data_IF_545670825823
#
_entry.id   IF_545670825823
#
_cell.length_a   1.000
_cell.length_b   1.000
_cell.length_c   1.000
_cell.angle_alpha   90.00
_cell.angle_beta   90.00
_cell.angle_gamma   90.00
#
_symmetry.space_group_name_H-M   'P 1'
#
loop_
_entity.id
_entity.type
_entity.pdbx_description
1 polymer ?
#
# COMPACT_ATOMS: atom_id res chain seq x y z
N UNK A 1 10.86 -49.55 -19.99
CA UNK A 1 9.57 -49.42 -18.95
C UNK A 1 8.54 -51.05 -19.74
N UNK A 2 8.06 -51.58 -18.95
CA UNK A 2 7.62 -52.73 -19.15
C UNK A 2 6.42 -52.62 -19.78
N UNK A 3 5.87 -53.34 -20.41
CA UNK A 3 4.31 -53.20 -20.63
C UNK A 3 3.04 -53.46 -19.96
N UNK A 4 3.64 -54.19 -18.78
CA UNK A 4 2.70 -54.23 -17.68
C UNK A 4 2.21 -53.10 -17.02
N UNK A 5 3.30 -52.17 -17.15
CA UNK A 5 3.58 -50.95 -16.24
C UNK A 5 2.66 -49.79 -16.89
N UNK A 6 3.11 -49.50 -18.32
CA UNK A 6 1.94 -48.89 -19.32
C UNK A 6 0.61 -49.05 -19.17
N UNK A 7 0.18 -50.52 -19.14
CA UNK A 7 -0.92 -50.74 -19.16
C UNK A 7 -2.06 -50.65 -17.07
N UNK A 8 -0.95 -50.28 -16.42
CA UNK A 8 -1.24 -50.35 -14.78
C UNK A 8 -1.33 -48.16 -15.35
N UNK A 9 -0.49 -48.30 -16.06
CA UNK A 9 -0.27 -46.42 -15.90
C UNK A 9 -1.39 -45.56 -16.49
N UNK A 10 -1.79 -46.44 -17.78
CA UNK A 10 -2.84 -46.04 -19.05
C UNK A 10 -4.57 -46.48 -17.84
N UNK A 11 -4.51 -47.26 -17.29
CA UNK A 11 -5.86 -47.93 -16.63
C UNK A 11 -5.90 -46.89 -15.22
N UNK A 12 -5.32 -46.29 -14.58
CA UNK A 12 -4.89 -45.25 -13.48
C UNK A 12 -5.31 -44.43 -13.95
N UNK A 13 -4.62 -44.05 -15.31
CA UNK A 13 -5.11 -42.84 -16.02
C UNK A 13 -6.52 -42.54 -16.53
N UNK A 14 -7.03 -43.74 -16.88
CA UNK A 14 -8.14 -43.70 -17.25
C UNK A 14 -9.57 -43.37 -16.66
N UNK A 15 -9.17 -44.29 -15.09
CA UNK A 15 -9.33 -44.22 -14.13
C UNK A 15 -9.77 -42.77 -13.18
N UNK A 16 -8.86 -42.18 -13.11
CA UNK A 16 -8.23 -40.66 -12.61
C UNK A 16 -9.54 -40.28 -13.91
N UNK A 17 -9.56 -39.94 -14.79
CA UNK A 17 -9.97 -39.15 -15.81
C UNK A 17 -11.43 -39.00 -15.84
N UNK A 18 -12.38 -40.39 -15.42
CA UNK A 18 -13.61 -40.73 -15.32
C UNK A 18 -13.64 -40.83 -14.10
N UNK A 19 -13.26 -40.57 -12.92
CA UNK A 19 -13.59 -40.41 -11.52
C UNK A 19 -14.04 -38.54 -11.63
N UNK A 20 -12.70 -38.11 -12.28
CA UNK A 20 -12.60 -36.58 -12.48
C UNK A 20 -13.73 -36.20 -13.50
N UNK A 21 -14.53 -36.86 -14.11
CA UNK A 21 -15.14 -36.41 -15.37
C UNK A 21 -16.79 -36.72 -14.48
N UNK A 22 -16.63 -37.83 -13.51
CA UNK A 22 -18.20 -37.86 -12.91
C UNK A 22 -18.14 -37.21 -11.98
N UNK A 23 -17.30 -36.45 -11.07
CA UNK A 23 -17.14 -35.21 -9.96
C UNK A 23 -17.57 -34.24 -11.12
N UNK A 24 -17.24 -33.98 -11.91
CA UNK A 24 -17.28 -32.57 -13.05
C UNK A 24 -19.09 -32.24 -12.99
N UNK A 25 -19.75 -33.63 -13.16
CA UNK A 25 -21.04 -33.63 -13.60
C UNK A 25 -21.92 -33.30 -12.64
N UNK A 26 -21.27 -33.74 -10.88
CA UNK A 26 -22.20 -33.67 -10.05
C UNK A 26 -22.05 -32.58 -9.24
N UNK A 27 -21.58 -31.12 -10.32
CA UNK A 27 -21.69 -29.44 -9.94
C UNK A 27 -22.80 -28.92 -11.01
N UNK A 28 -23.39 -29.80 -11.29
CA UNK A 28 -24.71 -29.44 -12.32
C UNK A 28 -25.99 -29.39 -12.00
N UNK A 29 -26.10 -30.33 -10.75
CA UNK A 29 -27.20 -30.85 -9.86
C UNK A 29 -27.89 -29.92 -8.65
N UNK A 30 -27.17 -28.93 -8.78
CA UNK A 30 -27.41 -27.64 -8.26
C UNK A 30 -28.07 -26.25 -8.78
N UNK A 31 -28.03 -26.37 -10.31
CA UNK A 31 -28.17 -25.35 -11.33
C UNK A 31 -29.88 -25.64 -11.07
N UNK A 32 -30.44 -24.71 -10.46
CA UNK A 32 -32.26 -23.78 -10.85
C UNK A 32 -32.03 -23.48 -11.70
N UNK A 33 -33.10 -23.29 -13.01
CA UNK A 33 -33.40 -22.53 -14.14
C UNK A 33 -34.79 -21.77 -13.75
N UNK A 34 -34.19 -20.64 -13.77
CA UNK A 34 -35.71 -19.23 -13.78
C UNK A 34 -36.07 -19.19 -15.11
N UNK A 35 -37.39 -18.83 -15.19
CA UNK A 35 -38.24 -18.57 -16.02
C UNK A 35 -37.64 -17.34 -17.36
N UNK A 36 -36.63 -16.49 -16.79
CA UNK A 36 -36.21 -15.44 -17.67
C UNK A 36 -35.00 -16.02 -18.23
N UNK A 37 -34.28 -17.24 -18.34
CA UNK A 37 -33.44 -17.95 -19.04
C UNK A 37 -33.95 -18.95 -20.52
N UNK A 38 -33.89 -18.01 -21.67
CA UNK A 38 -34.63 -18.41 -22.34
C UNK A 38 -33.18 -18.96 -23.51
N UNK A 39 -33.66 -20.34 -24.14
CA UNK A 39 -32.38 -21.01 -24.94
C UNK A 39 -31.95 -20.22 -26.32
N UNK A 40 -32.30 -19.44 -27.22
CA UNK A 40 -32.26 -18.45 -28.06
C UNK A 40 -31.27 -17.44 -27.85
N UNK A 41 -31.29 -17.38 -26.83
CA UNK A 41 -30.27 -15.63 -26.57
C UNK A 41 -29.12 -16.58 -26.21
N UNK A 42 -28.52 -17.46 -25.77
CA UNK A 42 -27.51 -17.87 -25.04
C UNK A 42 -26.96 -17.51 -24.25
N UNK A 43 -28.19 -17.02 -23.08
CA UNK A 43 -27.59 -16.55 -21.96
C UNK A 43 -27.73 -17.66 -20.56
N UNK A 44 -29.03 -18.84 -21.16
CA UNK A 44 -28.49 -20.11 -20.42
C UNK A 44 -27.23 -20.54 -20.78
N UNK A 45 -26.85 -20.54 -21.96
CA UNK A 45 -25.38 -21.24 -22.01
C UNK A 45 -24.05 -20.79 -21.17
N UNK A 46 -24.37 -19.11 -21.50
CA UNK A 46 -23.55 -18.64 -20.03
C UNK A 46 -23.45 -18.42 -18.78
N UNK A 47 -24.82 -19.11 -18.48
CA UNK A 47 -25.48 -19.14 -16.80
C UNK A 47 -24.92 -20.52 -16.38
N UNK A 48 -25.03 -21.41 -17.23
CA UNK A 48 -24.00 -22.70 -17.07
C UNK A 48 -23.04 -22.49 -17.31
N UNK A 49 -22.36 -22.00 -18.16
CA UNK A 49 -20.98 -22.01 -18.17
C UNK A 49 -20.43 -21.25 -16.54
N UNK A 50 -20.45 -19.85 -16.36
CA UNK A 50 -20.31 -19.51 -15.52
C UNK A 50 -20.43 -20.14 -14.06
N UNK A 51 -21.55 -20.98 -13.76
CA UNK A 51 -22.33 -21.57 -12.65
C UNK A 51 -21.06 -22.75 -12.65
N UNK A 52 -20.55 -23.14 -13.85
CA UNK A 52 -19.58 -24.65 -13.95
C UNK A 52 -18.12 -24.17 -13.56
N UNK A 53 -17.77 -23.07 -14.42
CA UNK A 53 -16.21 -22.74 -13.43
C UNK A 53 -16.19 -21.89 -12.37
N UNK A 54 -17.49 -22.01 -11.88
CA UNK A 54 -16.97 -21.62 -10.45
C UNK A 54 -17.25 -22.37 -9.34
N UNK A 55 -18.15 -23.56 -9.57
CA UNK A 55 -18.49 -24.92 -8.82
C UNK A 55 -16.69 -26.22 -9.21
N UNK A 56 -16.36 -25.83 -10.11
CA UNK A 56 -14.96 -26.64 -10.93
C UNK A 56 -13.74 -27.04 -9.66
N UNK A 57 -13.75 -27.55 -8.87
CA UNK A 57 -12.73 -27.75 -7.79
C UNK A 57 -11.47 -28.38 -8.49
N UNK A 58 -11.48 -28.95 -9.41
CA UNK A 58 -9.92 -29.46 -10.21
C UNK A 58 -9.06 -28.12 -10.69
N UNK A 59 -9.71 -27.01 -11.19
CA UNK A 59 -9.15 -25.84 -12.11
C UNK A 59 -8.18 -25.50 -10.71
N UNK A 60 -8.70 -25.36 -9.83
CA UNK A 60 -7.91 -25.02 -8.44
C UNK A 60 -6.77 -25.78 -7.91
N UNK A 61 -7.36 -26.80 -7.45
CA UNK A 61 -6.41 -28.36 -7.52
C UNK A 61 -5.62 -28.35 -8.03
N UNK A 62 -5.80 -28.15 -9.53
CA UNK A 62 -4.29 -28.48 -10.49
C UNK A 62 -3.45 -27.41 -10.68
N UNK A 63 -3.64 -26.09 -10.29
CA UNK A 63 -3.00 -24.59 -9.94
C UNK A 63 -2.89 -24.77 -8.24
N UNK A 64 -3.15 -25.40 -7.68
CA UNK A 64 -2.49 -25.10 -6.10
C UNK A 64 -1.52 -26.00 -6.20
N UNK A 65 -1.07 -27.78 -7.13
CA UNK A 65 -0.88 -28.54 -6.64
C UNK A 65 0.56 -28.49 -7.81
N UNK A 66 0.58 -27.50 -8.61
CA UNK A 66 1.36 -26.85 -9.40
C UNK A 66 2.25 -25.89 -8.64
N UNK A 67 1.38 -25.18 -7.85
CA UNK A 67 1.96 -23.99 -7.45
C UNK A 67 2.86 -24.61 -5.85
N UNK A 68 2.23 -25.47 -5.82
CA UNK A 68 3.28 -26.01 -4.34
C UNK A 68 4.21 -27.15 -4.74
N UNK A 69 4.15 -27.45 -5.54
CA UNK A 69 5.19 -28.06 -6.61
C UNK A 69 6.40 -26.96 -6.78
N UNK A 70 5.95 -26.06 -6.97
CA UNK A 70 7.22 -24.76 -7.96
C UNK A 70 7.30 -23.99 -5.99
N UNK A 71 6.38 -24.10 -5.26
CA UNK A 71 7.20 -23.48 -4.12
C UNK A 71 8.21 -24.33 -3.55
N UNK A 72 8.19 -25.61 -3.61
CA UNK A 72 8.86 -26.59 -3.09
C UNK A 72 9.96 -27.07 -3.38
N UNK A 73 10.29 -26.83 -4.59
CA UNK A 73 11.12 -27.66 -5.61
C UNK A 73 11.90 -25.94 -5.92
N UNK A 74 11.38 -25.09 -5.93
CA UNK A 74 11.94 -23.61 -6.85
C UNK A 74 12.00 -22.66 -5.78
N UNK A 75 11.11 -22.58 -4.59
CA UNK A 75 10.98 -21.70 -3.42
C UNK A 75 10.79 -20.25 -4.20
N UNK A 76 9.85 -19.95 -5.43
CA UNK A 76 9.45 -19.38 -5.98
C UNK A 76 8.17 -19.05 -5.75
N UNK A 77 7.57 -17.56 -5.43
CA UNK A 77 6.06 -17.23 -5.37
C UNK A 77 5.30 -16.76 -6.67
N UNK A 78 3.83 -16.52 -6.38
CA UNK A 78 3.33 -16.13 -7.61
C UNK A 78 3.74 -14.74 -7.70
N UNK A 79 3.47 -13.78 -9.13
CA UNK A 79 3.65 -12.47 -8.81
C UNK A 79 3.19 -11.68 -7.89
N UNK A 80 3.80 -11.39 -7.21
CA UNK A 80 3.30 -10.32 -5.83
C UNK A 80 4.25 -10.65 -4.43
N UNK A 81 4.96 -11.94 -4.76
CA UNK A 81 5.68 -12.21 -3.05
C UNK A 81 7.19 -13.10 -3.68
N UNK A 82 7.68 -12.03 -2.71
CA UNK A 82 9.08 -12.94 -2.94
C UNK A 82 9.80 -13.62 -1.01
N UNK A 83 10.48 -14.69 -1.13
CA UNK A 83 10.30 -15.45 -0.38
C UNK A 83 11.72 -14.91 0.30
N UNK A 84 11.48 -14.87 1.76
CA UNK A 84 12.82 -14.55 2.34
C UNK A 84 13.35 -15.93 2.94
N UNK A 85 14.54 -16.04 3.95
CA UNK A 85 15.05 -16.74 5.10
C UNK A 85 13.94 -16.89 6.18
N UNK A 86 14.07 -17.61 7.05
CA UNK A 86 12.94 -17.79 8.27
C UNK A 86 11.54 -17.65 8.52
N UNK A 87 11.00 -17.58 7.04
CA UNK A 87 9.63 -17.71 6.97
C UNK A 87 8.98 -15.86 6.53
N UNK A 88 10.69 -15.31 6.76
CA UNK A 88 9.64 -13.60 6.03
C UNK A 88 9.47 -13.63 4.19
N UNK A 89 8.57 -13.02 3.92
CA UNK A 89 7.92 -12.68 2.79
C UNK A 89 8.45 -11.16 2.24
N UNK A 90 8.34 -11.08 1.38
CA UNK A 90 8.33 -9.40 0.81
C UNK A 90 7.79 -9.11 -0.67
N UNK A 91 7.34 -8.33 -0.50
CA UNK A 91 6.54 -7.75 -1.85
C UNK A 91 7.15 -8.14 -3.22
N UNK A 92 7.05 -8.23 -4.17
CA UNK A 92 8.23 -8.38 -5.18
C UNK A 92 7.96 -7.14 -6.12
N UNK A 93 7.70 -6.66 -5.93
CA UNK A 93 7.41 -4.30 -6.02
C UNK A 93 8.89 -3.84 -5.52
N UNK A 94 9.36 -5.04 -4.14
CA UNK A 94 10.82 -4.00 -4.12
C UNK A 94 12.02 -4.67 -4.61
N UNK A 95 11.72 -5.88 -5.83
CA UNK A 95 12.79 -6.51 -5.95
C UNK A 95 12.66 -6.59 -7.59
N UNK A 96 11.41 -6.40 -8.48
CA UNK A 96 11.71 -6.10 -9.92
C UNK A 96 11.98 -4.44 -10.52
N UNK A 97 12.69 -5.23 -11.41
CA UNK A 97 12.70 -4.24 -12.21
C UNK A 97 11.39 -3.57 -12.99
N UNK A 98 11.38 -2.30 -13.64
CA UNK A 98 9.91 -1.49 -14.10
C UNK A 98 10.43 -1.56 -15.10
N UNK A 99 10.11 -1.64 -16.07
CA UNK A 99 10.41 -1.01 -17.54
C UNK A 99 10.08 0.38 -18.16
N UNK A 100 11.05 1.51 -18.12
CA UNK A 100 10.96 2.52 -18.12
C UNK A 100 11.29 3.17 -17.05
N UNK A 101 11.14 2.54 -15.99
CA UNK A 101 11.44 3.19 -14.70
C UNK A 101 12.09 4.55 -14.26
N UNK A 102 13.20 4.81 -15.28
CA UNK A 102 13.79 6.05 -15.07
C UNK A 102 12.31 7.04 -15.60
N UNK A 103 11.53 7.17 -16.92
CA UNK A 103 10.65 8.34 -17.12
C UNK A 103 9.67 7.91 -16.17
N UNK A 104 9.30 6.86 -15.36
CA UNK A 104 8.35 6.86 -14.80
C UNK A 104 8.66 7.54 -13.33
N UNK A 105 9.37 7.62 -12.53
CA UNK A 105 10.29 8.38 -11.67
C UNK A 105 10.19 9.91 -11.90
N UNK A 106 10.81 10.23 -12.97
CA UNK A 106 10.74 11.54 -13.61
C UNK A 106 9.22 12.02 -13.63
N UNK A 107 8.02 11.45 -14.25
CA UNK A 107 6.92 12.28 -14.10
C UNK A 107 6.42 11.97 -12.34
N UNK A 108 6.75 11.13 -11.77
CA UNK A 108 6.03 10.94 -10.70
C UNK A 108 6.33 12.31 -9.45
N UNK A 109 7.83 12.46 -9.90
CA UNK A 109 8.49 13.76 -9.32
C UNK A 109 8.10 14.64 -9.75
N UNK A 110 7.51 14.81 -10.86
CA UNK A 110 7.07 15.90 -11.43
C UNK A 110 5.69 16.04 -10.67
N UNK A 111 5.16 15.34 -10.92
CA UNK A 111 3.75 15.40 -9.96
C UNK A 111 3.64 15.78 -8.64
N UNK A 112 4.95 15.09 -7.57
CA UNK A 112 5.36 15.53 -6.19
C UNK A 112 5.46 16.72 -6.32
N UNK A 113 6.42 17.42 -7.07
CA UNK A 113 6.46 18.79 -7.20
C UNK A 113 5.24 19.49 -7.62
N UNK A 114 4.56 19.40 -7.88
CA UNK A 114 2.91 20.34 -8.22
C UNK A 114 2.48 20.16 -7.34
N UNK A 115 2.12 18.77 -7.08
CA UNK A 115 1.34 18.43 -5.35
C UNK A 115 2.01 19.67 -4.34
N UNK A 116 3.02 19.90 -3.93
CA UNK A 116 3.80 20.52 -3.34
C UNK A 116 3.73 21.90 -3.82
N UNK A 117 4.02 22.51 -4.79
CA UNK A 117 3.63 23.80 -5.29
C UNK A 117 2.19 24.55 -5.35
N UNK A 118 0.87 23.35 -5.25
CA UNK A 118 -0.47 23.20 -5.04
C UNK A 118 -0.57 23.45 -3.57
N UNK A 119 -0.18 23.10 -2.73
CA UNK A 119 -0.28 22.98 -0.83
C UNK A 119 0.52 24.11 -0.98
N UNK A 120 1.53 24.47 -1.61
CA UNK A 120 1.84 25.91 -0.72
C UNK A 120 1.08 27.10 -0.77
N UNK A 121 0.80 27.30 -2.47
CA UNK A 121 0.04 28.41 -2.78
C UNK A 121 -1.45 28.73 -1.94
N UNK A 122 -1.82 26.96 -0.78
CA UNK A 122 -3.21 27.43 -0.23
C UNK A 122 -2.28 27.96 1.28
N UNK A 123 -1.08 28.14 1.46
CA UNK A 123 -0.42 27.99 3.27
C UNK A 123 0.09 26.80 3.55
N UNK A 124 -0.18 25.83 2.99
CA UNK A 124 0.12 24.61 3.38
C UNK A 124 1.15 23.91 2.85
N UNK A 125 1.94 23.39 4.07
CA UNK A 125 3.67 22.77 4.47
C UNK A 125 2.99 21.47 4.20
N UNK A 126 4.50 20.64 2.74
CA UNK A 126 4.15 19.20 2.85
C UNK A 126 4.98 18.69 3.44
N UNK A 127 5.12 17.47 4.50
CA UNK A 127 6.38 17.05 4.90
C UNK A 127 5.72 15.42 4.36
N UNK A 128 6.77 14.96 2.84
CA UNK A 128 6.38 13.70 2.62
C UNK A 128 7.54 12.53 2.92
N UNK A 129 6.52 11.75 3.62
CA UNK A 129 7.01 10.64 4.42
C UNK A 129 7.37 9.18 3.75
N UNK A 130 8.65 9.58 3.26
CA UNK A 130 8.96 8.08 2.12
C UNK A 130 9.40 7.30 2.60
N UNK A 131 8.33 5.84 2.64
CA UNK A 131 8.84 4.77 3.71
C UNK A 131 9.50 3.63 2.94
N UNK A 132 10.75 3.50 3.65
CA UNK A 132 11.98 2.79 3.07
C UNK A 132 11.18 1.32 3.07
N UNK A 133 11.37 0.72 1.92
CA UNK A 133 11.72 -0.66 2.08
C UNK A 133 11.86 -1.83 2.68
N UNK A 134 10.74 -2.90 2.84
CA UNK A 134 10.90 -3.57 3.80
C UNK A 134 11.94 -4.57 3.78
N UNK A 135 12.41 -4.80 2.36
CA UNK A 135 13.68 -5.55 1.65
C UNK A 135 14.96 -4.41 2.01
N UNK A 136 14.77 -3.59 1.97
CA UNK A 136 15.74 -2.83 2.97
C UNK A 136 16.15 -2.83 4.17
N UNK A 137 15.45 -2.72 5.14
CA UNK A 137 15.51 -2.69 5.92
C UNK A 137 15.81 -3.67 6.87
N UNK A 138 15.05 -4.72 6.28
CA UNK A 138 15.51 -6.57 6.53
C UNK A 138 15.79 -7.22 6.02
N UNK A 139 17.10 -6.94 5.35
CA UNK A 139 18.33 -7.02 4.41
C UNK A 139 18.49 -8.65 4.72
N UNK A 140 18.97 -8.88 5.74
CA UNK A 140 19.36 -10.12 6.52
C UNK A 140 18.42 -11.18 6.70
N UNK A 141 17.10 -10.80 6.15
CA UNK A 141 15.96 -12.22 6.11
C UNK A 141 16.25 -12.28 4.57
N UNK A 142 16.74 -11.29 3.52
CA UNK A 142 16.69 -11.71 2.38
C UNK A 142 17.31 -13.41 1.97
N UNK A 143 15.77 -14.22 1.00
CA UNK A 143 16.55 -14.99 0.33
C UNK A 143 17.12 -15.23 -0.62
N UNK A 144 16.97 -16.03 -1.82
CA UNK A 144 17.88 -16.25 -3.12
C UNK A 144 17.50 -15.43 -4.19
N UNK A 145 16.71 -14.87 -4.13
CA UNK A 145 16.06 -13.31 -4.64
C UNK A 145 16.59 -11.70 -4.15
N UNK A 146 17.22 -11.09 -4.46
CA UNK A 146 17.95 -9.93 -4.07
C UNK A 146 17.41 -8.90 -4.92
N UNK A 147 16.71 -7.72 -4.65
CA UNK A 147 16.47 -6.30 -5.29
C UNK A 147 17.38 -6.55 -6.39
N UNK A 148 16.62 -5.73 -7.70
CA UNK A 148 17.47 -5.36 -8.36
C UNK A 148 18.35 -4.02 -8.46
N UNK A 149 19.28 -4.06 -9.03
CA UNK A 149 20.26 -1.95 -8.94
C UNK A 149 19.51 -0.91 -8.98
N UNK A 150 17.81 -1.28 -9.96
CA UNK A 150 17.26 -0.36 -9.68
C UNK A 150 16.91 0.46 -8.14
N UNK A 151 16.43 -0.70 -7.20
CA UNK A 151 16.24 -0.50 -5.78
C UNK A 151 16.92 -0.68 -4.86
N UNK A 152 18.44 -0.85 -5.13
CA UNK A 152 19.69 -0.90 -4.16
C UNK A 152 19.63 0.96 -3.37
N UNK A 153 19.51 2.19 -4.59
CA UNK A 153 19.72 3.21 -4.34
C UNK A 153 18.33 3.75 -4.50
N UNK A 154 17.30 3.40 -4.52
CA UNK A 154 15.83 4.19 -4.44
C UNK A 154 15.63 4.96 -3.43
N UNK A 155 15.67 4.23 -2.79
CA UNK A 155 15.61 5.49 -1.14
C UNK A 155 16.17 7.14 -1.14
N UNK A 156 17.52 6.33 -1.44
CA UNK A 156 19.06 7.92 -1.31
C UNK A 156 18.41 8.78 -2.41
N UNK A 157 17.85 7.99 -4.08
CA UNK A 157 17.44 8.83 -5.10
C UNK A 157 16.57 10.06 -4.56
N UNK A 158 15.08 9.33 -3.91
CA UNK A 158 13.91 9.56 -3.92
C UNK A 158 14.56 10.91 -3.21
N UNK A 159 15.16 10.53 -1.51
CA UNK A 159 15.12 12.03 -1.02
C UNK A 159 16.06 12.90 -1.66
N UNK A 160 17.17 12.46 -2.48
CA UNK A 160 18.21 13.59 -3.09
C UNK A 160 17.41 14.42 -3.95
N UNK A 161 16.35 13.50 -5.15
CA UNK A 161 15.06 14.73 -5.80
C UNK A 161 14.43 15.00 -5.13
N UNK A 162 13.74 14.77 -4.16
CA UNK A 162 12.85 15.85 -3.07
C UNK A 162 13.09 16.69 -2.55
N UNK A 163 14.46 16.69 -2.05
CA UNK A 163 15.34 17.87 -1.84
C UNK A 163 15.38 18.74 -3.01
N UNK A 164 16.26 18.18 -4.21
CA UNK A 164 16.09 19.08 -5.19
C UNK A 164 14.91 19.89 -5.86
N UNK A 165 13.66 19.13 -5.53
CA UNK A 165 12.53 19.65 -5.99
C UNK A 165 11.60 20.81 -4.72
N UNK A 166 12.79 20.91 -3.36
CA UNK A 166 12.44 21.72 -2.33
C UNK A 166 10.89 21.38 -1.63
N UNK A 167 10.75 19.52 -1.71
CA UNK A 167 10.06 18.95 -1.38
C UNK A 167 10.44 18.41 0.12
N UNK A 168 9.99 18.81 1.27
CA UNK A 168 10.68 18.52 2.65
C UNK A 168 10.26 17.04 3.06
N UNK A 169 11.28 16.22 3.29
CA UNK A 169 11.49 14.96 3.36
C UNK A 169 12.53 14.32 4.55
N UNK A 170 11.90 13.79 5.75
CA UNK A 170 12.50 13.63 7.01
C UNK A 170 12.52 12.23 6.72
N UNK A 171 14.25 12.10 7.08
CA UNK A 171 14.56 10.78 6.93
C UNK A 171 13.65 9.62 8.08
N UNK A 172 13.56 8.69 7.62
CA UNK A 172 13.06 7.75 7.88
C UNK A 172 13.83 6.10 8.30
N UNK A 173 14.71 5.72 7.55
CA UNK A 173 15.54 4.98 7.40
C UNK A 173 16.19 4.72 8.56
N UNK A 174 16.92 6.07 8.92
CA UNK A 174 17.75 5.22 10.06
C UNK A 174 17.13 5.63 11.64
N UNK A 175 15.75 6.08 11.81
CA UNK A 175 15.24 5.74 13.07
C UNK A 175 14.64 4.42 12.97
N UNK A 176 14.50 3.59 12.12
CA UNK A 176 13.70 2.11 11.85
C UNK A 176 14.36 1.29 12.06
N UNK A 177 15.65 1.93 11.67
CA UNK A 177 16.97 0.81 11.86
C UNK A 177 16.79 0.77 13.29
N UNK A 178 17.32 1.74 13.87
CA UNK A 178 17.65 1.85 15.15
C UNK A 178 16.96 1.05 15.59
N UNK A 179 15.21 1.13 15.62
CA UNK A 179 14.45 0.50 16.11
C UNK A 179 14.22 -0.98 15.94
N UNK A 180 14.85 -1.85 15.18
CA UNK A 180 14.46 -3.06 15.30
C UNK A 180 15.39 -4.49 16.24
N UNK A 181 16.04 -3.14 17.38
CA UNK A 181 17.13 -3.66 18.60
C UNK A 181 15.76 -4.01 19.49
N UNK A 182 14.69 -2.88 19.43
CA UNK A 182 13.69 -3.00 20.31
C UNK A 182 12.31 -3.97 19.91
N UNK A 183 12.52 -4.36 18.47
CA UNK A 183 11.07 -5.89 17.78
C UNK A 183 11.17 -5.13 16.73
N UNK A 184 10.23 -6.03 15.65
CA UNK A 184 9.85 -6.21 14.61
C UNK A 184 9.75 -4.71 14.06
N UNK A 185 10.03 -3.65 13.05
CA UNK A 185 9.22 -2.26 12.86
C UNK A 185 8.57 -2.50 11.59
N UNK A 186 8.57 -4.19 10.91
CA UNK A 186 7.31 -4.50 9.83
C UNK A 186 7.42 -6.17 10.01
N UNK A 187 5.95 -6.62 9.60
CA UNK A 187 5.55 -7.85 9.82
C UNK A 187 6.63 -8.61 9.19
N UNK A 188 6.15 -9.41 9.51
CA UNK A 188 7.40 -10.86 8.70
C UNK A 188 6.66 -11.34 7.69
N UNK A 189 5.29 -11.69 7.28
CA UNK A 189 4.43 -12.12 6.31
C UNK A 189 3.24 -11.09 5.91
N UNK A 190 3.95 -9.51 5.76
CA UNK A 190 2.98 -8.20 5.49
C UNK A 190 3.95 -7.68 5.18
N UNK A 191 3.26 -6.88 4.19
CA UNK A 191 4.39 -5.31 3.61
C UNK A 191 4.26 -4.44 4.60
N UNK A 192 3.29 -4.19 5.33
CA UNK A 192 2.96 -2.99 6.79
C UNK A 192 4.54 -3.25 7.63
N UNK A 193 4.52 -1.73 7.49
CA UNK A 193 4.77 -1.77 9.52
C UNK A 193 4.59 -2.78 10.58
N UNK A 194 4.66 -2.87 11.54
CA UNK A 194 4.23 -2.79 12.84
C UNK A 194 3.60 -1.79 13.63
N UNK A 195 2.69 -1.45 14.20
CA UNK A 195 2.34 -0.93 14.88
C UNK A 195 3.51 0.27 15.79
N UNK A 196 4.86 -0.66 16.16
CA UNK A 196 5.64 -0.08 16.91
C UNK A 196 6.72 0.61 15.86
N UNK A 197 7.17 0.14 14.39
CA UNK A 197 7.70 0.95 13.45
C UNK A 197 6.65 2.19 12.81
N UNK A 198 5.59 2.32 12.82
CA UNK A 198 4.49 3.28 12.69
C UNK A 198 4.62 4.28 13.88
N UNK A 199 4.52 3.89 14.91
CA UNK A 199 5.28 4.75 15.88
C UNK A 199 6.42 5.30 15.77
N UNK A 200 7.75 4.72 15.58
CA UNK A 200 8.68 5.30 15.10
C UNK A 200 8.78 6.42 14.29
N UNK A 201 8.13 6.40 13.14
CA UNK A 201 8.07 7.01 12.03
C UNK A 201 7.56 8.16 12.44
N UNK A 202 5.87 8.21 13.04
CA UNK A 202 5.49 8.94 13.02
C UNK A 202 5.87 10.48 14.53
N UNK A 203 6.90 9.60 15.29
CA UNK A 203 7.84 10.57 16.43
C UNK A 203 9.23 11.40 15.65
N UNK A 204 10.00 10.57 14.43
CA UNK A 204 10.77 10.81 13.68
C UNK A 204 10.31 12.21 12.68
N UNK A 205 9.11 12.01 12.11
CA UNK A 205 8.33 13.24 11.65
C UNK A 205 7.64 14.01 12.34
N UNK A 206 7.17 13.96 13.69
CA UNK A 206 6.90 15.06 14.44
C UNK A 206 8.07 15.75 15.12
N UNK A 207 9.57 14.78 15.45
CA UNK A 207 10.50 16.19 15.53
C UNK A 207 10.82 17.00 14.59
N UNK A 208 10.80 16.15 12.98
CA UNK A 208 11.33 17.20 12.04
C UNK A 208 10.39 18.65 12.00
N UNK A 209 9.21 17.93 12.01
CA UNK A 209 7.73 19.71 12.19
C UNK A 209 7.82 20.29 12.95
N UNK A 210 8.66 19.47 14.38
CA UNK A 210 8.73 20.82 15.34
C UNK A 210 9.94 21.37 15.12
N UNK A 211 10.71 21.21 14.90
CA UNK A 211 12.16 21.63 14.23
C UNK A 211 11.92 22.77 13.31
N UNK A 212 10.79 22.56 12.39
CA UNK A 212 11.17 23.71 11.31
C UNK A 212 9.98 24.08 11.63
N UNK A 213 9.15 24.33 12.88
CA UNK A 213 8.18 25.06 13.35
C UNK A 213 6.96 25.13 12.22
N UNK A 214 6.27 23.96 11.72
CA UNK A 214 5.28 23.89 10.64
C UNK A 214 3.84 24.05 11.08
N UNK A 215 3.65 23.77 12.53
CA UNK A 215 2.78 23.59 13.42
C UNK A 215 2.26 24.64 14.22
N UNK A 216 1.52 25.38 14.14
CA UNK A 216 1.02 26.87 15.22
C UNK A 216 -0.35 26.47 15.97
N UNK A 217 -0.54 26.91 17.29
CA UNK A 217 -1.58 26.56 17.82
C UNK A 217 -1.63 26.15 19.49
N UNK A 218 -2.24 25.95 20.06
CA UNK A 218 -2.33 24.74 21.67
C UNK A 218 -2.66 23.60 21.22
N UNK A 219 -1.50 22.95 21.79
CA UNK A 219 -1.03 21.66 21.70
C UNK A 219 -2.04 20.60 22.57
N UNK A 220 -2.77 19.90 21.68
CA UNK A 220 -3.43 18.65 22.18
C UNK A 220 -3.35 17.40 22.71
N UNK A 221 -3.05 17.08 23.75
CA UNK A 221 -2.88 15.67 24.28
C UNK A 221 -3.96 14.40 23.79
N UNK A 222 -2.63 13.56 22.98
CA UNK A 222 -3.50 12.04 23.18
C UNK A 222 -2.42 11.18 23.84
N UNK A 223 -3.37 9.86 24.40
CA UNK A 223 -2.71 8.50 25.39
C UNK A 223 -2.97 7.70 24.01
N UNK A 224 -2.07 6.94 23.91
CA UNK A 224 -1.81 5.35 23.49
C UNK A 224 -2.24 4.65 24.05
N UNK A 225 -3.40 3.41 23.98
CA UNK A 225 -3.23 2.52 24.98
C UNK A 225 -2.47 1.18 24.04
N UNK A 226 -1.98 0.34 24.60
CA UNK A 226 -1.60 -0.89 24.57
C UNK A 226 -2.75 -1.74 24.61
N UNK A 227 -3.48 -2.71 23.51
CA UNK A 227 -4.68 -3.73 23.86
C UNK A 227 -3.69 -5.14 23.41
N UNK A 228 -4.66 -5.95 23.21
CA UNK A 228 -4.03 -7.13 23.48
C UNK A 228 -3.12 -7.92 21.92
N UNK A 229 -2.53 -8.73 21.58
CA UNK A 229 -1.97 -9.32 21.21
C UNK A 229 -2.68 -10.50 20.21
N UNK A 230 -2.72 -10.97 19.25
CA UNK A 230 -3.20 -11.57 18.51
C UNK A 230 -2.45 -12.10 17.30
N UNK A 231 -3.11 -13.34 17.03
CA UNK A 231 -2.18 -13.52 15.45
C UNK A 231 -3.02 -13.08 14.41
N UNK A 232 -2.49 -12.52 13.22
CA UNK A 232 -2.20 -12.01 12.55
C UNK A 232 -2.14 -12.37 10.67
N UNK A 233 -3.03 -12.32 9.91
CA UNK A 233 -2.80 -13.38 8.08
C UNK A 233 -2.20 -11.85 7.91
N UNK A 234 -0.81 -11.98 7.43
CA UNK A 234 -0.07 -10.99 6.70
C UNK A 234 -0.75 -11.26 5.29
N UNK A 235 -0.85 -9.97 4.43
CA UNK A 235 -1.15 -9.49 2.92
C UNK A 235 -0.40 -10.49 1.89
N UNK A 236 0.78 -10.54 1.95
CA UNK A 236 1.77 -11.75 1.44
C UNK A 236 1.39 -13.14 1.57
N UNK A 237 0.87 -13.35 2.55
CA UNK A 237 0.29 -14.70 2.36
C UNK A 237 -0.80 -15.14 1.14
N UNK A 238 -1.26 -14.51 1.10
CA UNK A 238 -2.65 -14.62 0.13
C UNK A 238 -2.02 -14.86 -1.60
N UNK A 239 -0.70 -13.89 -1.65
CA UNK A 239 -0.15 -14.99 -2.88
C UNK A 239 0.57 -15.83 -2.59
N UNK A 240 0.70 -16.87 -1.85
CA UNK A 240 1.43 -17.80 -1.75
C UNK A 240 -0.16 -18.78 -2.10
N UNK A 241 0.16 -19.86 -3.04
CA UNK A 241 -0.24 -20.79 -3.63
C UNK A 241 -0.85 -21.93 -3.38
N UNK A 242 -1.01 -22.11 -2.05
CA UNK A 242 -0.65 -23.12 -0.88
C UNK A 242 -2.07 -23.49 -0.44
N UNK A 243 -2.76 -22.27 -0.49
CA UNK A 243 -4.53 -22.93 0.58
C UNK A 243 -5.57 -23.70 -1.06
N UNK A 244 -6.66 -24.57 -0.67
CA UNK A 244 -6.77 -25.22 0.45
C UNK A 244 -5.53 -26.11 1.02
N UNK A 245 -5.10 -27.06 0.23
CA UNK A 245 -4.17 -28.14 -0.02
C UNK A 245 -3.00 -28.08 0.87
N UNK A 246 -2.36 -27.14 0.83
CA UNK A 246 -1.16 -27.12 1.54
C UNK A 246 -0.66 -25.84 2.88
N UNK A 247 -2.15 -25.97 3.45
CA UNK A 247 -2.06 -24.63 3.81
C UNK A 247 -1.15 -24.97 5.41
N UNK A 248 -0.50 -25.98 5.70
CA UNK A 248 0.22 -26.54 6.93
C UNK A 248 1.37 -25.81 6.12
N UNK A 249 1.56 -25.73 5.01
CA UNK A 249 3.51 -25.08 4.21
C UNK A 249 2.88 -23.46 4.68
N UNK A 250 1.93 -22.63 4.96
CA UNK A 250 2.00 -21.25 5.02
C UNK A 250 2.97 -21.14 5.91
N UNK A 251 4.00 -19.38 5.73
CA UNK A 251 4.70 -19.46 6.89
C UNK A 251 3.57 -18.69 8.39
N UNK A 252 3.75 -19.53 9.55
CA UNK A 252 3.22 -18.91 10.99
C UNK A 252 2.72 -17.66 10.58
N UNK A 253 1.32 -17.31 10.97
CA UNK A 253 0.90 -15.96 11.58
C UNK A 253 2.02 -15.05 12.05
N UNK A 254 2.07 -13.45 11.60
CA UNK A 254 2.61 -13.21 12.52
C UNK A 254 1.79 -12.30 14.35
N UNK A 255 2.17 -11.61 15.19
CA UNK A 255 1.57 -11.23 16.41
C UNK A 255 1.52 -9.98 16.14
N UNK A 256 0.34 -9.39 15.88
CA UNK A 256 0.09 -7.98 16.16
C UNK A 256 -0.53 -7.65 17.56
N UNK A 257 0.00 -6.57 18.20
CA UNK A 257 -0.38 -6.05 19.25
C UNK A 257 -1.27 -4.62 19.16
N UNK A 258 -2.64 -4.53 19.37
CA UNK A 258 -3.59 -3.35 18.47
C UNK A 258 -3.21 -2.37 19.93
N UNK A 259 -3.12 -1.03 18.90
CA UNK A 259 -2.89 0.08 19.82
C UNK A 259 -4.04 1.05 19.11
N UNK A 260 -4.66 1.67 20.11
CA UNK A 260 -5.35 2.85 19.86
C UNK A 260 -5.39 4.10 20.73
N UNK A 261 -5.39 4.63 19.86
CA UNK A 261 -4.99 6.05 20.61
C UNK A 261 -6.30 7.43 20.34
N UNK A 262 -6.25 7.89 21.44
CA UNK A 262 -7.58 8.77 21.89
C UNK A 262 -7.24 10.25 22.46
N UNK A 263 -8.00 11.53 22.31
CA UNK A 263 -7.79 12.69 23.01
C UNK A 263 -7.75 12.66 24.19
N UNK A 264 -6.82 13.33 25.05
CA UNK A 264 -7.29 13.20 26.90
C UNK A 264 -8.63 14.60 26.71
N UNK A 265 -9.06 14.22 27.28
CA UNK A 265 -10.64 15.00 27.47
C UNK A 265 -10.09 16.25 28.96
N UNK A 266 -9.85 17.16 28.11
CA UNK A 266 -9.70 18.53 29.18
C UNK A 266 -10.95 18.88 29.87
N UNK A 267 -10.76 18.74 31.59
CA UNK A 267 -11.32 18.83 32.24
C UNK A 267 -12.23 20.63 32.44
N UNK A 268 -13.00 20.51 31.95
CA UNK A 268 -14.09 21.91 31.87
C UNK A 268 -15.13 22.53 30.53
N UNK A 269 -14.46 21.70 29.06
CA UNK A 269 -14.46 22.30 27.78
C UNK A 269 -15.68 21.79 26.71
N UNK A 270 -16.59 21.19 27.63
CA UNK A 270 -17.59 20.93 27.13
C UNK A 270 -18.76 21.66 26.42
N UNK A 271 -18.80 22.91 26.85
CA UNK A 271 -19.93 24.11 26.12
C UNK A 271 -19.20 25.03 25.19
N UNK A 272 -17.83 25.09 25.04
CA UNK A 272 -17.53 26.37 23.90
C UNK A 272 -16.84 25.82 22.81
N UNK A 273 -16.60 24.55 23.52
CA UNK A 273 -15.56 24.20 22.15
C UNK A 273 -16.30 23.29 21.12
N UNK A 274 -18.19 23.22 21.24
CA UNK A 274 -19.13 23.08 20.18
C UNK A 274 -19.10 23.70 19.30
N UNK A 275 -18.77 24.96 19.00
CA UNK A 275 -19.12 26.16 18.01
C UNK A 275 -17.91 26.61 17.32
N UNK A 276 -17.07 26.49 17.68
CA UNK A 276 -15.34 26.61 17.17
C UNK A 276 -15.67 25.96 15.56
N UNK A 277 -15.30 26.66 14.80
CA UNK A 277 -15.30 26.22 13.30
C UNK A 277 -13.20 25.62 13.51
N UNK A 278 -13.37 24.07 13.82
CA UNK A 278 -12.02 23.20 14.63
C UNK A 278 -11.40 22.95 13.31
N UNK A 279 -10.72 23.85 12.78
CA UNK A 279 -10.29 23.33 11.42
C UNK A 279 -8.59 22.40 11.84
N UNK A 280 -8.80 21.21 11.40
CA UNK A 280 -8.04 20.40 11.91
C UNK A 280 -6.81 20.62 11.10
N UNK A 281 -5.62 20.72 12.06
CA UNK A 281 -4.30 21.40 11.42
C UNK A 281 -3.43 20.69 10.37
N UNK A 282 -3.89 19.33 10.76
CA UNK A 282 -2.90 18.38 10.30
C UNK A 282 -3.87 17.18 8.96
N UNK A 283 -3.21 17.21 7.70
CA UNK A 283 -3.77 15.98 7.05
C UNK A 283 -2.88 15.07 6.98
N UNK A 284 -3.75 13.55 6.98
CA UNK A 284 -2.55 13.02 6.55
C UNK A 284 -3.04 11.50 5.44
N UNK A 285 -2.55 11.57 4.40
CA UNK A 285 -2.48 11.26 2.96
C UNK A 285 -1.64 10.31 2.92
N UNK A 286 -1.95 9.07 1.93
CA UNK A 286 -0.95 8.05 1.82
C UNK A 286 -1.73 6.32 1.36
N UNK A 287 -1.06 5.58 1.72
CA UNK A 287 -1.34 3.82 1.37
C UNK A 287 -2.53 3.23 2.80
N UNK A 288 -2.45 2.03 2.19
CA UNK A 288 -2.52 1.36 3.46
C UNK A 288 -1.82 1.35 4.46
N UNK A 289 -1.03 1.89 4.56
CA UNK A 289 0.19 2.08 5.52
C UNK A 289 -0.52 3.34 6.84
N UNK A 290 -1.38 4.28 5.89
CA UNK A 290 -2.16 5.44 6.69
C UNK A 290 -3.75 4.71 6.98
N UNK A 291 -3.78 4.35 5.94
CA UNK A 291 -5.73 4.47 6.35
C UNK A 291 -5.74 2.96 6.80
N UNK A 292 -5.50 1.86 7.05
CA UNK A 292 -5.28 0.92 8.31
C UNK A 292 -4.94 1.01 9.42
N UNK A 293 -6.26 0.70 10.27
CA UNK A 293 -6.37 1.29 11.54
C UNK A 293 -5.03 -0.10 12.22
N UNK A 294 -5.22 -1.24 11.44
CA UNK A 294 -4.04 -1.87 12.23
C UNK A 294 -2.56 -1.42 12.92
N UNK A 295 -1.98 -0.55 11.97
CA UNK A 295 -0.83 0.51 12.50
C UNK A 295 -1.00 1.48 13.11
N UNK A 296 -1.79 1.72 13.57
CA UNK A 296 -2.34 2.71 14.18
C UNK A 296 -1.50 4.39 14.40
N UNK A 297 -0.92 4.16 12.65
CA UNK A 297 -0.01 5.41 12.31
C UNK A 297 -0.79 6.66 12.55
N UNK A 298 -2.10 6.77 12.08
CA UNK A 298 -2.72 8.24 12.60
C UNK A 298 -2.69 8.57 14.23
N UNK A 299 -2.65 7.28 14.84
CA UNK A 299 -3.05 8.06 16.41
C UNK A 299 -1.63 7.87 16.86
N UNK A 300 -0.50 7.35 15.95
CA UNK A 300 1.09 7.59 16.34
C UNK A 300 1.41 9.15 16.02
N UNK A 301 0.82 9.67 15.02
CA UNK A 301 0.91 10.82 14.40
C UNK A 301 0.16 11.85 15.50
N UNK A 302 -0.83 11.74 15.66
CA UNK A 302 -1.76 12.83 17.09
C UNK A 302 -0.62 12.66 18.26
N UNK A 303 -0.83 11.70 18.42
CA UNK A 303 0.18 11.74 20.36
C UNK A 303 1.54 12.54 19.86
N UNK A 304 2.18 11.76 18.99
CA UNK A 304 3.71 12.41 18.56
C UNK A 304 3.63 14.05 18.45
N UNK A 305 2.56 14.61 17.13
CA UNK A 305 2.47 16.22 16.92
C UNK A 305 1.61 16.86 17.94
N UNK A 306 1.16 16.03 18.91
CA UNK A 306 0.10 16.88 20.12
C UNK A 306 -0.84 17.07 19.02
N UNK A 307 -1.75 17.02 18.35
CA UNK A 307 -2.12 17.65 17.31
C UNK A 307 -3.48 16.48 17.22
N UNK A 308 -4.60 17.30 16.36
CA UNK A 308 -5.54 16.68 15.79
C UNK A 308 -4.67 15.93 14.45
N UNK A 309 -5.47 15.44 13.69
CA UNK A 309 -4.96 14.62 12.40
C UNK A 309 -6.28 14.00 11.57
N UNK A 310 -6.16 14.78 10.37
CA UNK A 310 -7.54 14.65 9.45
C UNK A 310 -7.23 13.08 8.79
N UNK A 311 -7.75 12.07 8.00
CA UNK A 311 -7.00 10.73 7.47
C UNK A 311 -7.53 10.30 6.11
N UNK A 312 -6.95 11.08 5.09
CA UNK A 312 -7.43 11.48 3.38
C UNK A 312 -6.85 9.78 2.96
N UNK A 313 -6.34 8.92 3.67
CA UNK A 313 -5.15 7.82 3.25
C UNK A 313 -6.28 6.97 2.40
N UNK A 314 -5.94 6.28 1.40
CA UNK A 314 -6.85 5.13 0.83
C UNK A 314 -6.11 3.76 0.41
N UNK A 315 -6.96 2.39 0.61
CA UNK A 315 -6.03 1.39 0.72
C UNK A 315 -6.20 1.12 -0.61
N UNK A 316 -5.27 0.30 -1.51
CA UNK A 316 -5.51 -0.24 -2.60
C UNK A 316 -5.09 0.69 -3.80
N UNK A 317 -4.71 2.18 -3.98
CA UNK A 317 -4.83 2.94 -4.79
C UNK A 317 -3.05 4.00 -5.01
N UNK A 318 -2.64 3.11 -4.39
CA UNK A 318 -1.10 3.87 -4.56
C UNK A 318 -1.21 5.07 -4.10
N UNK A 319 -0.24 6.00 -3.27
CA UNK A 319 0.09 7.33 -2.98
C UNK A 319 -0.01 8.24 -3.32
N UNK A 320 -0.64 8.34 -5.05
CA UNK A 320 -0.38 9.56 -5.65
C UNK A 320 -2.21 9.84 -5.77
N UNK A 321 -2.65 8.63 -6.11
CA UNK A 321 -4.39 9.06 -5.98
C UNK A 321 -4.84 9.75 -4.76
N UNK A 322 -4.68 9.11 -3.98
CA UNK A 322 -5.76 9.94 -2.69
C UNK A 322 -4.85 11.39 -2.75
N UNK A 323 -3.70 11.21 -2.67
CA UNK A 323 -3.19 12.84 -2.82
C UNK A 323 -4.06 13.73 -3.75
N UNK A 324 -3.66 13.27 -5.34
CA UNK A 324 -4.97 14.00 -6.18
C UNK A 324 -6.35 14.32 -6.06
N UNK A 325 -6.64 13.15 -5.66
CA UNK A 325 -8.42 12.81 -4.69
C UNK A 325 -8.47 14.37 -3.69
N UNK A 326 -7.77 14.20 -2.86
CA UNK A 326 -6.98 15.29 -1.49
C UNK A 326 -7.44 16.62 -2.17
N UNK A 327 -6.40 16.95 -3.05
CA UNK A 327 -6.52 18.47 -3.71
C UNK A 327 -7.33 18.92 -4.59
N UNK A 328 -8.76 17.85 -5.07
CA UNK A 328 -9.91 18.47 -5.23
C UNK A 328 -10.84 18.38 -4.27
N UNK A 329 -10.73 17.90 -3.08
CA UNK A 329 -11.76 17.47 -1.93
C UNK A 329 -12.19 18.97 -1.85
N UNK A 330 -13.29 19.23 -1.45
CA UNK A 330 -14.08 20.39 -0.42
C UNK A 330 -13.33 20.90 0.59
N UNK A 331 -13.08 19.48 1.24
CA UNK A 331 -11.96 19.45 2.59
C UNK A 331 -10.70 20.68 2.83
N UNK A 332 -10.16 19.98 1.57
CA UNK A 332 -9.01 21.18 1.12
C UNK A 332 -9.08 22.65 0.62
N UNK A 333 -9.89 22.79 -0.15
CA UNK A 333 -10.32 23.73 -0.43
C UNK A 333 -11.09 24.97 0.18
N UNK A 334 -12.15 24.41 1.51
CA UNK A 334 -12.65 25.09 2.21
C UNK A 334 -12.03 25.16 3.53
N UNK A 335 -11.33 24.30 3.95
CA UNK A 335 -10.44 24.58 5.39
C UNK A 335 -9.20 23.35 5.11
N UNK A 336 -7.73 24.36 3.80
CA UNK A 336 -6.95 23.60 4.03
C UNK A 336 -5.83 23.44 5.41
N UNK A 337 -5.40 22.54 5.46
CA UNK A 337 -4.84 22.52 7.09
C UNK A 337 -3.11 23.20 7.26
N UNK A 338 -2.42 23.13 7.90
CA UNK A 338 -1.15 23.95 8.13
C UNK A 338 -0.21 22.73 7.69
N UNK A 339 -0.33 21.48 7.96
CA UNK A 339 0.44 20.54 7.41
C UNK A 339 -0.10 19.42 6.48
N UNK A 340 0.42 19.09 5.47
CA UNK A 340 -0.10 17.80 5.11
C UNK A 340 1.08 16.67 4.90
N UNK A 341 1.11 15.62 5.50
CA UNK A 341 1.73 14.75 5.77
C UNK A 341 1.50 13.75 5.06
N UNK A 342 2.15 13.25 3.75
CA UNK A 342 2.39 12.23 2.67
C UNK A 342 2.92 11.17 2.74
N UNK A 343 2.66 10.29 2.97
CA UNK A 343 3.29 8.76 3.44
C UNK A 343 2.98 8.14 1.78
N UNK A 344 4.50 8.01 1.39
CA UNK A 344 4.69 7.38 -0.30
C UNK A 344 5.88 6.24 0.41
N UNK A 345 5.37 5.06 0.24
CA UNK A 345 6.55 4.10 0.04
C UNK A 345 7.50 3.95 -0.90
N UNK A 346 9.05 3.69 -0.85
CA UNK A 346 9.42 3.88 -2.03
C UNK A 346 9.30 3.24 -3.45
N UNK A 347 9.21 1.99 -2.97
CA UNK A 347 8.49 1.08 -4.13
C UNK A 347 7.99 1.87 -5.57
N UNK A 348 6.17 2.50 -4.94
CA UNK A 348 5.53 3.22 -5.29
C UNK A 348 6.53 4.28 -6.76
N UNK A 349 7.83 5.26 -6.49
CA UNK A 349 8.12 5.77 -7.28
C UNK A 349 8.52 5.60 -8.42
N UNK A 350 9.22 4.62 -9.23
CA UNK A 350 9.32 3.82 -10.30
C UNK A 350 8.12 3.52 -10.94
N UNK A 351 6.84 2.91 -10.50
CA UNK A 351 5.46 2.80 -10.63
C UNK A 351 4.44 3.64 -11.51
N UNK A 352 3.56 2.84 -12.27
CA UNK A 352 2.73 3.61 -13.26
C UNK A 352 1.94 3.55 -12.02
N UNK A 353 1.31 4.84 -12.31
CA UNK A 353 0.01 5.30 -11.55
C UNK A 353 -1.17 5.27 -12.67
N UNK A 354 -2.27 5.05 -12.63
CA UNK A 354 -3.55 5.62 -13.31
C UNK A 354 -3.90 6.71 -13.17
N UNK A 355 -4.07 7.76 -14.03
CA UNK A 355 -4.68 9.26 -14.21
C UNK A 355 -5.91 9.79 -15.14
N UNK A 356 -6.17 8.11 -15.45
CA UNK A 356 -7.58 8.65 -16.30
C UNK A 356 -8.85 8.76 -15.62
N UNK A 357 -9.03 8.89 -14.28
CA UNK A 357 -10.11 9.72 -13.83
C UNK A 357 -9.73 11.22 -13.55
N UNK A 358 -8.66 11.72 -13.84
CA UNK A 358 -8.41 12.99 -13.48
C UNK A 358 -8.12 14.03 -14.81
N UNK A 359 -8.67 15.11 -14.87
CA UNK A 359 -8.72 16.26 -16.05
C UNK A 359 -7.21 15.93 -16.66
N UNK A 360 -7.05 15.65 -17.73
CA UNK A 360 -5.53 15.68 -18.33
C UNK A 360 -4.82 16.94 -18.76
N UNK A 361 -5.91 18.03 -18.54
CA UNK A 361 -5.13 19.19 -18.18
C UNK A 361 -4.87 20.01 -16.98
N UNK A 362 -5.22 19.52 -16.06
CA UNK A 362 -4.96 19.27 -14.70
C UNK A 362 -3.83 19.02 -14.04
N UNK A 363 -3.61 17.63 -14.69
CA UNK A 363 -2.23 17.18 -14.65
C UNK A 363 -0.95 17.57 -15.04
N UNK A 364 -1.37 18.07 -16.33
CA UNK A 364 -0.06 18.65 -17.31
C UNK A 364 0.52 20.14 -16.55
N UNK A 365 -1.01 21.08 -15.81
CA UNK A 365 -0.80 21.95 -15.00
C UNK A 365 0.43 21.60 -13.84
N UNK A 366 -0.32 20.62 -13.13
CA UNK A 366 0.57 19.85 -11.75
C UNK A 366 2.07 19.53 -12.65
N UNK A 367 2.20 19.12 -13.59
CA UNK A 367 3.38 18.67 -14.05
C UNK A 367 4.63 19.95 -13.87
N UNK A 368 4.16 21.33 -14.84
CA UNK A 368 4.75 22.40 -15.42
C UNK A 368 4.57 23.49 -14.51
N UNK A 369 4.21 23.15 -13.02
CA UNK A 369 4.09 24.55 -12.47
C UNK A 369 4.66 25.57 -12.34
N UNK A 370 6.47 25.37 -12.35
CA UNK A 370 7.40 26.32 -12.35
C UNK A 370 7.43 26.89 -13.86
N UNK A 371 7.48 26.15 -14.72
CA UNK A 371 6.81 27.02 -16.22
C UNK A 371 6.07 27.95 -16.24
N UNK A 372 5.27 27.62 -15.90
CA UNK A 372 3.89 29.05 -15.76
C UNK A 372 4.62 29.93 -14.91
N UNK A 373 5.08 29.52 -13.55
CA UNK A 373 5.57 30.75 -12.74
C UNK A 373 6.71 31.98 -13.20
N UNK A 374 7.23 31.09 -14.32
CA UNK A 374 8.64 31.55 -14.89
C UNK A 374 8.28 32.71 -16.09
N UNK A 375 7.12 31.81 -16.38
CA UNK A 375 6.25 32.44 -18.07
C UNK A 375 5.59 33.58 -17.46
N UNK A 376 4.90 33.57 -16.22
CA UNK A 376 3.74 34.76 -15.54
C UNK A 376 5.43 36.07 -15.23
N UNK A 377 5.90 35.74 -14.62
CA UNK A 377 7.13 36.68 -14.23
C UNK A 377 7.96 37.06 -15.25
N UNK A 378 8.20 36.57 -16.20
CA UNK A 378 8.85 37.17 -17.79
C UNK A 378 7.68 38.16 -18.35
N UNK A 379 6.55 37.90 -18.11
CA UNK A 379 5.55 38.68 -19.14
C UNK A 379 5.19 39.82 -17.98
N UNK A 380 5.00 39.54 -16.89
CA UNK A 380 4.92 40.99 -16.04
C UNK A 380 6.28 41.64 -15.53
N UNK A 381 7.15 41.43 -16.08
CA UNK A 381 8.68 42.42 -16.68
C UNK A 381 8.44 42.99 -18.02
N UNK A 382 7.46 42.62 -18.77
CA UNK A 382 7.38 42.64 -20.02
C UNK A 382 6.61 44.06 -20.07
N UNK A 383 5.62 44.15 -19.39
CA UNK A 383 4.81 45.09 -19.00
C UNK A 383 4.80 46.53 -18.27
N UNK A 384 5.89 46.88 -18.07
CA UNK A 384 6.22 47.89 -17.40
C UNK A 384 7.34 48.50 -17.90
N UNK A 385 7.08 48.88 -19.38
CA UNK A 385 8.31 49.47 -20.40
C UNK A 385 7.02 50.19 -20.96
#
# INVERSE_FOLDING_TARGET
MNRTLRITYSLSFLGLLTGLGAWSVGGLESFNRTEQMTLLNGKLAKAAETHYDEQFPIKRIGTNLWAALDYKLFNEGRPGVVLGREQWLFSDEEFKPTAGAEQLMQENLALIRGVRDTLQRQGTQLVLAIVPAKARIYSEYLGKAVPTRLHEGLYNQFHAQARQAGVFAPDLLAPLEQAKSRGQVFLRTDTHWTPMGAEVAAQALAEAVSRQNLLNGDPQAFITEAGATSPYKGDLTNFLPLDPLFSNLLPSPDNLQQRSTRPVEAAGEAGDALFAETRIPVALVGTSYSANPHWNFLGALQQALRSDVANYAEDGHGPLLPMLKYLQSDAFKDAAPQVVVWEFPERYLPMKNDLSAFDPTWIAQLKNTRKTEENLALSSNRTVH
#
